data_IF_828989891953
#
_entry.id   IF_828989891953
#
_cell.length_a   1.000
_cell.length_b   1.000
_cell.length_c   1.000
_cell.angle_alpha   90.00
_cell.angle_beta   90.00
_cell.angle_gamma   90.00
#
_symmetry.space_group_name_H-M   'P 1'
#
loop_
_entity.id
_entity.type
_entity.pdbx_description
1 polymer ?
#
# COMPACT_ATOMS: atom_id res chain seq x y z
N UNK A 1 30.65 55.86 -7.06
CA UNK A 1 31.27 54.68 -6.17
C UNK A 1 32.39 53.63 -7.02
N UNK A 2 31.59 53.29 -7.75
CA UNK A 2 32.83 52.10 -7.95
C UNK A 2 33.58 52.75 -8.64
N UNK A 3 34.33 53.67 -8.92
CA UNK A 3 35.44 54.24 -9.49
C UNK A 3 36.86 54.61 -8.57
N UNK A 4 36.53 54.69 -7.05
CA UNK A 4 37.33 54.38 -6.17
C UNK A 4 37.54 53.33 -5.57
N UNK A 5 36.73 52.16 -5.90
CA UNK A 5 37.39 50.57 -5.45
C UNK A 5 38.78 50.18 -6.41
N UNK A 6 39.58 49.38 -5.37
CA UNK A 6 40.50 48.58 -6.24
C UNK A 6 40.20 47.53 -7.41
N UNK A 7 40.99 47.52 -8.05
CA UNK A 7 40.44 46.50 -9.31
C UNK A 7 40.76 45.30 -8.90
N UNK A 8 41.48 45.08 -7.46
CA UNK A 8 41.08 43.64 -6.79
C UNK A 8 39.66 43.48 -6.61
N UNK A 9 39.46 44.59 -5.27
CA UNK A 9 38.05 44.65 -4.74
C UNK A 9 36.87 44.62 -6.21
N UNK A 10 36.79 45.38 -7.36
CA UNK A 10 36.13 45.14 -8.10
C UNK A 10 36.03 43.54 -8.38
N UNK A 11 36.69 42.92 -8.96
CA UNK A 11 36.82 41.29 -9.08
C UNK A 11 36.06 40.28 -8.20
N UNK A 12 36.69 40.54 -7.02
CA UNK A 12 36.06 39.84 -6.02
C UNK A 12 34.52 40.06 -5.79
N UNK A 13 34.31 41.48 -5.70
CA UNK A 13 32.59 41.40 -5.68
C UNK A 13 32.15 41.02 -6.94
N UNK A 14 32.14 41.23 -7.53
CA UNK A 14 31.56 40.56 -9.00
C UNK A 14 31.40 38.92 -8.50
N UNK A 15 32.83 38.15 -8.67
CA UNK A 15 32.79 36.59 -7.94
C UNK A 15 32.19 36.64 -7.14
N UNK A 16 31.65 36.51 -5.77
CA UNK A 16 31.14 36.87 -4.85
C UNK A 16 30.13 36.85 -5.09
N UNK A 17 29.26 37.84 -5.86
CA UNK A 17 28.06 37.82 -6.09
C UNK A 17 27.25 36.35 -6.53
N UNK A 18 27.83 36.11 -7.37
CA UNK A 18 28.10 34.99 -8.55
C UNK A 18 27.92 33.90 -7.50
N UNK A 19 28.80 33.55 -6.76
CA UNK A 19 29.46 32.29 -5.60
C UNK A 19 28.04 32.77 -4.87
N UNK A 20 27.41 33.66 -4.35
CA UNK A 20 26.81 33.71 -3.43
C UNK A 20 25.05 32.77 -3.77
N UNK A 21 24.95 33.23 -5.09
CA UNK A 21 23.96 32.88 -5.67
C UNK A 21 23.90 31.60 -6.42
N UNK A 22 24.82 31.01 -6.69
CA UNK A 22 25.07 29.39 -6.97
C UNK A 22 24.67 29.28 -5.49
N UNK A 23 25.54 29.03 -4.16
CA UNK A 23 25.18 28.89 -3.27
C UNK A 23 23.74 28.93 -3.07
N UNK A 24 22.83 29.88 -2.86
CA UNK A 24 21.46 29.84 -3.23
C UNK A 24 20.62 29.18 -3.79
N UNK A 25 21.05 29.09 -4.40
CA UNK A 25 20.37 28.08 -5.96
C UNK A 25 20.49 26.36 -5.18
N UNK A 26 21.83 25.62 -5.31
CA UNK A 26 22.33 24.68 -4.25
C UNK A 26 21.57 24.78 -3.29
N UNK A 27 21.59 25.40 -2.04
CA UNK A 27 20.41 25.45 -1.32
C UNK A 27 18.84 25.30 -1.25
N UNK A 28 18.50 25.99 -2.56
CA UNK A 28 17.07 26.10 -2.48
C UNK A 28 16.52 24.69 -3.04
N UNK A 29 17.52 24.37 -4.33
CA UNK A 29 17.67 23.16 -5.11
C UNK A 29 17.77 21.65 -4.14
N UNK A 30 18.36 21.81 -3.22
CA UNK A 30 18.56 20.69 -1.89
C UNK A 30 17.25 20.71 -1.56
N UNK A 31 17.05 22.17 -1.09
CA UNK A 31 15.78 21.68 0.30
C UNK A 31 14.27 21.26 -0.88
N UNK A 32 13.96 21.46 -1.83
CA UNK A 32 13.14 20.80 -2.96
C UNK A 32 13.37 19.28 -2.77
N UNK A 33 14.59 18.63 -3.24
CA UNK A 33 14.51 17.26 -3.36
C UNK A 33 14.62 16.76 -2.17
N UNK A 34 14.92 17.38 -1.12
CA UNK A 34 14.84 16.40 0.07
C UNK A 34 13.13 16.63 0.60
N UNK A 35 12.51 17.52 0.70
CA UNK A 35 11.03 17.75 1.09
C UNK A 35 10.13 16.51 0.07
N UNK A 36 10.54 16.61 -1.38
CA UNK A 36 10.08 15.88 -2.44
C UNK A 36 10.29 14.25 -2.01
N UNK A 37 11.55 13.82 -1.71
CA UNK A 37 12.32 12.92 -1.04
C UNK A 37 11.18 11.97 -0.19
N UNK A 38 11.36 12.81 1.47
CA UNK A 38 10.35 12.22 2.32
C UNK A 38 9.00 12.38 2.05
N UNK A 39 8.35 13.48 0.92
CA UNK A 39 6.64 13.17 0.74
C UNK A 39 6.99 12.03 0.12
N UNK A 40 7.58 11.91 -1.41
CA UNK A 40 7.24 10.52 -2.00
C UNK A 40 7.87 9.21 -0.98
N UNK A 41 8.67 8.97 -0.39
CA UNK A 41 8.52 7.81 0.51
C UNK A 41 7.16 7.56 1.45
N UNK A 42 6.83 8.26 2.29
CA UNK A 42 5.60 8.55 2.26
C UNK A 42 4.45 8.38 1.48
N UNK A 43 4.22 8.95 0.85
CA UNK A 43 3.02 8.64 -0.37
C UNK A 43 3.45 7.10 -1.13
N UNK A 44 4.60 6.26 -0.95
CA UNK A 44 5.13 5.16 -1.31
C UNK A 44 4.52 4.36 -0.37
N UNK A 45 4.62 4.75 1.15
CA UNK A 45 4.12 3.91 2.15
C UNK A 45 2.89 3.53 2.33
N UNK A 46 2.71 4.88 1.61
CA UNK A 46 0.38 4.67 1.94
C UNK A 46 0.04 3.80 0.56
N UNK A 47 0.83 3.99 -0.13
CA UNK A 47 0.22 3.05 -1.52
C UNK A 47 0.39 1.73 -1.45
N UNK A 48 1.69 1.15 -0.47
CA UNK A 48 1.43 -0.11 -0.45
C UNK A 48 1.00 -0.55 0.34
N UNK A 49 0.55 -0.05 1.62
CA UNK A 49 -0.46 -0.48 2.71
C UNK A 49 -1.69 -0.31 2.07
N UNK A 50 -1.97 0.40 0.91
CA UNK A 50 -3.20 0.48 0.50
C UNK A 50 -3.71 -0.89 -0.44
N UNK A 51 -2.56 -0.94 -1.35
CA UNK A 51 -2.50 -2.24 -1.96
C UNK A 51 -2.62 -3.56 -0.99
N UNK A 52 -1.76 -3.65 0.23
CA UNK A 52 -1.96 -4.88 1.18
C UNK A 52 -3.31 -5.42 1.84
N UNK A 53 -3.93 -4.31 1.84
CA UNK A 53 -5.54 -3.88 2.07
C UNK A 53 -6.07 -4.47 1.19
N UNK A 54 -5.85 -4.64 -0.34
CA UNK A 54 -6.42 -5.25 -1.12
C UNK A 54 -6.31 -6.37 -1.38
N UNK A 55 -5.11 -6.76 -1.13
CA UNK A 55 -4.43 -8.04 -0.78
C UNK A 55 -5.36 -8.79 0.09
N UNK A 56 -5.39 -8.39 1.39
CA UNK A 56 -6.04 -9.01 2.53
C UNK A 56 -7.57 -9.02 1.75
N UNK A 57 -8.20 -7.85 1.02
CA UNK A 57 -9.79 -8.04 0.96
C UNK A 57 -9.83 -9.34 -0.01
N UNK A 58 -8.82 -9.81 -0.85
CA UNK A 58 -9.18 -10.65 -1.82
C UNK A 58 -8.36 -11.98 -1.21
N UNK A 59 -7.78 -12.09 0.13
CA UNK A 59 -7.94 -13.72 0.24
C UNK A 59 -9.06 -13.70 1.23
N UNK A 60 -9.54 -13.08 2.11
CA UNK A 60 -10.43 -12.94 2.93
C UNK A 60 -11.97 -13.51 1.97
N UNK A 61 -12.08 -12.94 0.47
CA UNK A 61 -12.94 -13.06 -0.13
C UNK A 61 -12.74 -14.67 -1.07
N UNK A 62 -11.60 -15.57 -0.84
CA UNK A 62 -11.09 -16.90 -0.82
C UNK A 62 -11.40 -16.96 0.22
N UNK A 63 -11.35 -17.19 1.44
CA UNK A 63 -11.57 -17.92 2.40
C UNK A 63 -13.27 -17.99 2.87
N UNK A 64 -14.14 -16.69 2.48
CA UNK A 64 -15.45 -16.71 2.49
C UNK A 64 -15.72 -17.76 1.67
N UNK A 65 -15.70 -17.46 0.35
CA UNK A 65 -15.97 -18.90 -0.95
C UNK A 65 -15.47 -19.99 -0.34
N UNK A 66 -14.44 -20.08 -0.01
CA UNK A 66 -13.97 -21.92 0.34
C UNK A 66 -14.75 -22.54 1.50
N UNK A 67 -15.18 -21.72 2.72
CA UNK A 67 -16.27 -21.47 3.77
C UNK A 67 -17.69 -21.93 3.31
N UNK A 68 -17.96 -21.46 2.11
CA UNK A 68 -19.39 -22.01 1.44
C UNK A 68 -19.44 -22.82 0.67
N UNK A 69 -18.39 -23.20 -0.15
CA UNK A 69 -18.32 -24.01 -0.87
C UNK A 69 -18.02 -25.56 0.24
N UNK A 70 -17.59 -25.64 1.66
CA UNK A 70 -17.44 -26.31 2.56
C UNK A 70 -18.78 -26.74 2.90
N UNK A 71 -19.38 -25.70 3.29
CA UNK A 71 -21.22 -25.71 3.89
C UNK A 71 -21.66 -26.51 2.79
N UNK A 72 -22.01 -26.54 1.50
CA UNK A 72 -22.29 -27.13 0.58
C UNK A 72 -21.77 -28.66 0.40
N UNK A 73 -20.31 -28.73 0.14
CA UNK A 73 -19.60 -30.00 -0.20
C UNK A 73 -19.24 -31.03 1.10
N UNK A 74 -18.94 -30.42 1.59
CA UNK A 74 -18.27 -31.23 3.47
C UNK A 74 -16.96 -31.16 3.09
N UNK A 75 -16.29 -31.23 2.16
CA UNK A 75 -14.74 -31.44 1.60
C UNK A 75 -13.48 -30.89 2.24
N UNK A 76 -12.82 -31.61 2.78
CA UNK A 76 -11.53 -30.95 3.59
C UNK A 76 -10.90 -30.40 2.81
N UNK A 77 -10.42 -30.21 1.43
CA UNK A 77 -10.11 -29.46 0.82
C UNK A 77 -10.55 -27.87 0.72
N UNK A 78 -11.97 -27.67 1.15
CA UNK A 78 -12.33 -26.35 1.25
C UNK A 78 -11.88 -25.69 2.89
N UNK A 79 -11.52 -26.97 3.75
CA UNK A 79 -11.03 -26.23 4.77
C UNK A 79 -9.42 -25.77 4.84
N UNK A 80 -8.70 -26.60 4.15
CA UNK A 80 -7.51 -26.66 3.61
C UNK A 80 -7.21 -24.82 2.59
N UNK A 81 -8.32 -24.75 2.42
CA UNK A 81 -8.00 -23.50 1.29
C UNK A 81 -8.51 -22.22 2.25
N UNK A 82 -9.59 -22.41 3.05
CA UNK A 82 -9.93 -21.65 3.88
C UNK A 82 -8.76 -21.02 4.71
N UNK A 83 -7.90 -22.01 5.28
CA UNK A 83 -6.72 -21.84 6.24
C UNK A 83 -5.69 -20.77 5.46
N UNK A 84 -5.47 -21.32 4.34
CA UNK A 84 -4.20 -20.95 3.82
C UNK A 84 -4.59 -19.36 3.57
N UNK A 85 -5.59 -19.04 3.12
CA UNK A 85 -5.89 -17.66 2.70
C UNK A 85 -6.23 -16.63 3.78
N UNK A 86 -6.38 -17.69 5.24
CA UNK A 86 -6.95 -16.48 5.88
C UNK A 86 -5.37 -16.63 6.87
N UNK A 87 -4.45 -17.49 6.71
CA UNK A 87 -2.58 -17.35 7.57
C UNK A 87 -2.50 -16.15 6.55
N UNK A 88 -2.23 -16.30 5.13
CA UNK A 88 -2.11 -14.78 4.76
C UNK A 88 -2.43 -13.94 4.99
N UNK A 89 -4.02 -13.48 5.03
CA UNK A 89 -4.50 -12.52 5.86
C UNK A 89 -4.23 -11.94 6.77
N UNK A 90 -3.89 -13.14 8.24
CA UNK A 90 -3.35 -12.49 9.50
C UNK A 90 -1.60 -12.43 8.60
N UNK A 91 -0.87 -12.54 7.77
CA UNK A 91 0.31 -12.30 8.21
C UNK A 91 0.31 -10.99 7.47
N UNK A 92 -0.38 -10.37 6.23
CA UNK A 92 -0.29 -9.44 5.86
C UNK A 92 -1.11 -7.79 7.46
N UNK A 93 -1.73 -8.75 7.70
CA UNK A 93 -2.47 -8.30 8.73
C UNK A 93 -1.66 -7.60 10.11
N UNK A 94 -0.38 -8.42 10.88
CA UNK A 94 0.61 -8.65 11.63
C UNK A 94 1.63 -7.51 10.66
N UNK A 95 1.90 -7.42 9.61
CA UNK A 95 3.01 -6.59 9.34
C UNK A 95 2.43 -4.90 8.63
N UNK A 96 0.58 -5.17 8.49
CA UNK A 96 0.19 -3.82 8.67
C UNK A 96 0.19 -2.73 10.10
N UNK A 97 -0.12 -4.01 10.95
CA UNK A 97 -0.14 -3.42 12.66
C UNK A 97 1.23 -2.76 13.12
N UNK A 98 2.84 -3.20 12.49
CA UNK A 98 4.05 -3.09 12.92
C UNK A 98 4.46 -1.73 12.25
N UNK A 99 3.19 -1.19 10.92
CA UNK A 99 3.66 0.01 10.25
C UNK A 99 2.53 1.15 10.42
N UNK A 100 1.76 1.29 11.29
CA UNK A 100 0.50 1.55 11.76
C UNK A 100 0.96 3.15 11.96
N UNK A 101 0.62 4.21 11.17
CA UNK A 101 0.78 5.79 11.37
C UNK A 101 0.03 6.37 12.37
N UNK A 102 -1.11 6.23 12.55
CA UNK A 102 -2.15 7.02 13.02
C UNK A 102 -2.83 5.62 13.84
N UNK A 103 -3.51 6.14 15.17
CA UNK A 103 -4.10 5.86 16.35
C UNK A 103 -5.54 5.65 15.77
N UNK A 104 -5.97 5.84 14.90
CA UNK A 104 -7.56 5.46 14.24
C UNK A 104 -7.15 4.02 13.71
N UNK A 105 -6.34 4.01 13.00
CA UNK A 105 -5.98 2.68 12.05
C UNK A 105 -5.43 1.75 12.69
N UNK A 106 -5.01 2.02 14.09
CA UNK A 106 -4.45 0.92 14.76
C UNK A 106 -6.04 0.20 15.37
N UNK A 107 -6.60 1.36 15.92
CA UNK A 107 -8.06 0.83 16.29
C UNK A 107 -8.93 -0.09 15.43
N UNK A 108 -8.73 0.57 14.07
CA UNK A 108 -9.35 -0.69 13.24
C UNK A 108 -8.96 -1.51 12.55
N UNK A 109 -7.35 -1.94 13.01
CA UNK A 109 -6.67 -3.33 12.56
C UNK A 109 -6.27 -3.87 13.89
N UNK A 110 -6.93 -3.36 15.29
CA UNK A 110 -7.41 -4.44 15.93
C UNK A 110 -8.90 -5.15 16.22
N UNK A 111 -9.91 -4.18 15.74
CA UNK A 111 -10.89 -4.51 15.62
C UNK A 111 -10.96 -5.62 14.60
N UNK A 112 -10.72 -5.34 13.33
CA UNK A 112 -10.03 -6.65 12.20
C UNK A 112 -9.69 -7.81 12.90
N UNK A 113 -8.70 -7.88 13.78
CA UNK A 113 -8.17 -8.71 14.01
C UNK A 113 -8.83 -9.77 14.94
N UNK A 114 -9.43 -9.20 15.87
CA UNK A 114 -10.28 -9.68 17.05
C UNK A 114 -11.66 -10.26 15.75
N UNK A 115 -12.00 -9.28 14.93
CA UNK A 115 -13.78 -10.18 14.01
C UNK A 115 -12.91 -11.22 12.92
N UNK A 116 -11.64 -11.53 12.66
CA UNK A 116 -10.83 -12.45 12.08
C UNK A 116 -10.64 -13.38 12.82
N UNK A 117 -10.50 -13.87 14.16
CA UNK A 117 -10.37 -14.34 15.16
C UNK A 117 -11.41 -15.07 15.27
N UNK A 118 -12.63 -14.31 15.20
CA UNK A 118 -14.34 -14.94 15.42
C UNK A 118 -14.55 -15.45 14.41
N UNK A 119 -14.31 -15.09 13.38
CA UNK A 119 -14.21 -15.57 12.24
C UNK A 119 -13.94 -16.88 11.92
N UNK A 120 -13.02 -17.08 12.50
CA UNK A 120 -11.85 -18.81 12.15
C UNK A 120 -12.50 -19.37 13.02
N UNK A 121 -12.50 -18.78 14.51
CA UNK A 121 -12.87 -19.72 15.39
C UNK A 121 -14.76 -20.21 15.20
N UNK A 122 -15.56 -19.43 14.87
CA UNK A 122 -16.64 -19.69 14.41
C UNK A 122 -16.71 -20.70 12.85
N UNK A 123 -16.14 -20.71 11.83
CA UNK A 123 -15.61 -21.84 11.44
C UNK A 123 -15.47 -23.31 11.44
N UNK A 124 -14.48 -23.23 12.57
CA UNK A 124 -14.20 -24.46 12.99
C UNK A 124 -14.76 -24.96 13.64
N UNK A 125 -16.12 -24.37 14.34
CA UNK A 125 -17.16 -24.98 15.03
C UNK A 125 -18.00 -25.74 14.15
N UNK A 126 -18.28 -24.68 13.19
CA UNK A 126 -19.21 -25.13 11.88
C UNK A 126 -18.82 -26.46 11.57
N UNK A 127 -17.15 -26.61 11.04
CA UNK A 127 -16.39 -27.96 10.64
C UNK A 127 -16.68 -29.04 11.03
N UNK A 128 -16.39 -28.91 12.79
CA UNK A 128 -16.97 -29.90 13.84
C UNK A 128 -18.34 -30.28 13.81
N UNK A 129 -19.26 -29.23 14.00
CA UNK A 129 -20.55 -29.71 13.68
C UNK A 129 -21.15 -30.76 12.35
N UNK A 130 -20.42 -30.03 11.58
CA UNK A 130 -20.49 -30.92 9.97
C UNK A 130 -19.75 -32.29 10.08
N UNK A 131 -18.84 -32.43 10.49
CA UNK A 131 -18.07 -34.05 10.99
C UNK A 131 -18.97 -34.57 11.95
N UNK A 132 -19.80 -33.64 13.01
CA UNK A 132 -20.70 -34.38 13.49
C UNK A 132 -22.28 -35.28 12.92
N UNK A 133 -22.51 -34.13 12.22
CA UNK A 133 -23.49 -34.61 11.68
C UNK A 133 -23.47 -36.05 10.15
N UNK A 134 -22.44 -35.95 9.89
CA UNK A 134 -22.08 -36.78 8.93
C UNK A 134 -21.70 -38.21 9.72
N UNK A 135 -20.96 -38.25 11.00
CA UNK A 135 -21.58 -39.71 11.64
C UNK A 135 -22.77 -40.18 12.33
N UNK A 136 -23.55 -38.93 12.79
CA UNK A 136 -24.97 -39.47 12.58
C UNK A 136 -25.64 -39.68 11.44
N UNK A 137 -25.55 -39.26 10.29
CA UNK A 137 -26.01 -39.91 8.98
C UNK A 137 -25.79 -41.14 8.54
N UNK A 138 -24.55 -41.50 8.96
CA UNK A 138 -23.60 -43.25 8.76
C UNK A 138 -24.85 -43.55 9.74
N UNK A 139 -24.68 -43.42 11.02
CA UNK A 139 -25.87 -44.30 11.46
C UNK A 139 -27.09 -44.42 11.50
N UNK A 140 -27.97 -43.45 10.83
CA UNK A 140 -29.32 -43.14 10.09
C UNK A 140 -29.30 -43.87 8.85
N UNK A 141 -28.29 -43.86 8.32
CA UNK A 141 -28.48 -45.11 6.80
C UNK A 141 -27.92 -46.22 7.40
N UNK A 142 -27.89 -47.03 8.34
CA UNK A 142 -27.27 -48.05 9.13
C UNK A 142 -29.18 -48.51 9.39
N UNK A 143 -28.91 -48.47 10.75
CA UNK A 143 -30.41 -48.31 11.60
C UNK A 143 -31.76 -47.96 10.84
N UNK A 144 -32.02 -47.26 9.65
CA UNK A 144 -32.79 -47.20 8.99
C UNK A 144 -33.46 -48.22 8.06
N UNK A 145 -32.29 -48.85 7.27
CA UNK A 145 -32.53 -49.78 6.23
C UNK A 145 -32.87 -51.37 7.22
N UNK A 146 -32.16 -51.42 8.30
CA UNK A 146 -32.20 -52.64 9.21
C UNK A 146 -33.68 -52.68 10.27
N UNK A 147 -34.24 -51.73 10.43
CA UNK A 147 -35.76 -51.55 10.82
C UNK A 147 -36.37 -51.95 9.82
N UNK A 148 -36.68 -51.41 8.23
CA UNK A 148 -37.19 -51.81 7.88
C UNK A 148 -36.85 -53.29 7.01
N UNK A 149 -35.81 -53.92 6.73
CA UNK A 149 -35.54 -55.13 7.05
C UNK A 149 -36.34 -56.28 7.71
N UNK A 150 -36.01 -55.98 9.18
CA UNK A 150 -37.11 -56.83 10.15
C UNK A 150 -38.87 -56.26 10.42
N UNK A 151 -38.76 -55.28 9.83
CA UNK A 151 -40.29 -55.02 10.06
C UNK A 151 -40.82 -55.86 8.57
N UNK A 152 -40.49 -56.16 7.63
CA UNK A 152 -40.67 -56.45 5.96
C UNK A 152 -40.47 -57.99 6.52
N UNK A 153 -39.84 -58.35 7.55
CA UNK A 153 -39.58 -59.91 7.59
C UNK A 153 -40.95 -60.18 8.77
N UNK A 154 -40.77 -59.43 9.79
CA UNK A 154 -42.62 -59.85 10.79
C UNK A 154 -43.97 -60.08 9.68
N UNK A 155 -43.51 -58.50 8.34
CA UNK A 155 -44.86 -58.50 7.45
C UNK A 155 -45.10 -59.87 7.12
N UNK A 156 -44.23 -60.35 6.27
CA UNK A 156 -43.99 -61.75 5.57
C UNK A 156 -44.38 -62.97 6.12
N UNK A 157 -43.63 -63.08 7.36
CA UNK A 157 -44.24 -64.66 8.00
C UNK A 157 -45.09 -64.28 8.73
N UNK A 158 -45.49 -63.07 9.14
CA UNK A 158 -46.78 -63.54 9.56
C UNK A 158 -48.09 -63.65 8.94
N UNK A 159 -47.77 -63.36 7.64
CA UNK A 159 -48.71 -63.12 6.22
C UNK A 159 -48.50 -64.61 5.65
N UNK A 160 -47.17 -65.34 5.70
CA UNK A 160 -47.51 -67.12 5.44
C UNK A 160 -48.03 -68.09 6.95
N UNK A 161 -47.63 -67.35 7.85
CA UNK A 161 -48.65 -68.35 9.21
C UNK A 161 -50.25 -67.63 9.27
N UNK A 162 -50.80 -66.74 8.13
CA UNK A 162 -52.34 -66.15 8.29
C UNK A 162 -52.29 -65.51 9.17
N UNK A 163 -51.42 -65.16 10.19
CA UNK A 163 -51.73 -63.89 11.12
C UNK A 163 -51.56 -62.23 10.54
N UNK A 164 -53.47 -62.23 9.67
CA UNK A 164 -53.46 -61.11 9.06
C UNK A 164 -53.63 -59.74 9.78
N UNK A 165 -53.78 -59.79 11.10
CA UNK A 165 -53.51 -58.52 11.69
C UNK A 165 -52.32 -58.27 12.11
N UNK A 166 -51.26 -59.26 12.68
CA UNK A 166 -49.69 -59.13 12.56
C UNK A 166 -48.94 -58.36 11.01
N UNK A 167 -49.88 -59.21 9.95
CA UNK A 167 -48.95 -58.58 8.86
C UNK A 167 -49.40 -56.97 8.69
N UNK A 168 -51.15 -57.29 8.66
CA UNK A 168 -51.46 -55.60 8.31
C UNK A 168 -50.88 -54.56 9.27
N UNK A 169 -50.32 -54.40 10.27
CA UNK A 169 -49.93 -53.71 11.59
C UNK A 169 -48.53 -53.57 11.16
N UNK A 170 -47.85 -55.03 11.18
CA UNK A 170 -46.37 -54.37 10.27
C UNK A 170 -46.02 -54.09 8.89
N UNK A 171 -47.09 -54.26 8.13
CA UNK A 171 -47.02 -53.54 6.96
C UNK A 171 -47.56 -51.39 7.19
N UNK A 172 -48.49 -51.50 7.88
CA UNK A 172 -48.52 -49.69 8.26
C UNK A 172 -47.40 -49.56 9.13
N UNK A 173 -47.15 -49.72 10.31
CA UNK A 173 -46.03 -49.57 10.58
C UNK A 173 -44.39 -49.51 9.35
N UNK A 174 -44.02 -50.41 8.35
CA UNK A 174 -43.09 -49.85 7.37
C UNK A 174 -43.68 -49.09 6.51
N UNK A 175 -44.68 -48.65 6.30
CA UNK A 175 -45.12 -47.50 5.32
C UNK A 175 -45.07 -46.05 6.34
N UNK A 176 -45.32 -45.76 7.47
CA UNK A 176 -44.58 -44.73 8.68
C UNK A 176 -43.30 -44.55 8.57
N UNK A 177 -42.71 -45.63 8.77
CA UNK A 177 -41.09 -45.72 8.72
C UNK A 177 -40.55 -45.33 7.64
N UNK A 178 -41.02 -45.36 6.71
CA UNK A 178 -40.89 -45.12 4.94
C UNK A 178 -41.14 -43.77 4.97
N UNK A 179 -42.12 -43.34 5.16
CA UNK A 179 -42.29 -41.91 5.32
C UNK A 179 -41.29 -40.83 6.28
N UNK A 180 -40.96 -41.57 7.34
CA UNK A 180 -40.18 -40.73 8.17
C UNK A 180 -39.01 -40.68 7.74
N UNK A 181 -38.52 -41.68 7.05
CA UNK A 181 -37.06 -42.10 6.68
C UNK A 181 -36.72 -40.56 5.06
N UNK A 182 -37.97 -41.01 4.07
CA UNK A 182 -38.27 -39.75 3.32
C UNK A 182 -37.77 -38.55 3.75
N UNK A 183 -38.28 -38.26 4.91
CA UNK A 183 -38.91 -36.71 5.09
C UNK A 183 -37.71 -36.43 6.13
N UNK A 184 -36.73 -37.44 6.53
CA UNK A 184 -35.28 -37.48 7.59
C UNK A 184 -34.72 -36.98 6.10
N UNK A 185 -34.52 -37.59 5.13
CA UNK A 185 -33.85 -36.93 3.71
C UNK A 185 -33.86 -35.85 3.62
N UNK A 186 -35.41 -35.36 3.18
CA UNK A 186 -36.01 -33.96 2.84
C UNK A 186 -35.44 -32.85 4.25
N UNK A 187 -35.40 -33.50 5.63
CA UNK A 187 -34.65 -32.53 6.33
C UNK A 187 -32.87 -32.35 5.98
N UNK A 188 -32.31 -33.58 5.97
CA UNK A 188 -30.76 -33.35 5.88
C UNK A 188 -30.66 -32.19 4.79
N UNK A 189 -31.32 -32.31 3.56
CA UNK A 189 -31.14 -31.82 2.15
C UNK A 189 -31.36 -30.17 2.27
N UNK A 190 -32.74 -30.25 3.01
CA UNK A 190 -32.99 -28.38 2.97
C UNK A 190 -32.93 -27.73 4.07
N UNK A 191 -32.97 -28.50 5.44
CA UNK A 191 -32.84 -27.99 6.38
C UNK A 191 -34.47 -27.00 6.57
N UNK A 192 -35.22 -27.72 6.26
CA UNK A 192 -36.71 -26.82 7.16
C UNK A 192 -37.68 -27.54 7.88
N UNK A 193 -38.01 -26.59 8.95
CA UNK A 193 -38.77 -27.16 10.13
C UNK A 193 -40.11 -27.91 9.34
N UNK A 194 -40.54 -28.07 8.58
CA UNK A 194 -41.86 -28.38 8.25
C UNK A 194 -41.41 -30.05 7.74
N UNK A 195 -39.94 -30.49 7.32
CA UNK A 195 -39.47 -32.09 7.23
C UNK A 195 -39.56 -32.33 8.58
N UNK A 196 -38.45 -31.95 9.80
CA UNK A 196 -38.48 -32.02 10.83
C UNK A 196 -39.74 -32.44 11.33
N UNK A 197 -40.81 -31.46 11.59
CA UNK A 197 -42.16 -31.66 12.26
C UNK A 197 -43.04 -33.22 11.73
N UNK A 198 -43.04 -33.39 10.33
CA UNK A 198 -43.18 -35.09 9.41
C UNK A 198 -42.61 -35.87 9.99
N UNK A 199 -41.36 -35.54 9.81
CA UNK A 199 -40.90 -36.71 10.96
C UNK A 199 -40.62 -37.32 11.63
N UNK A 200 -41.10 -36.16 13.22
CA UNK A 200 -41.78 -36.51 14.00
C UNK A 200 -43.78 -37.26 14.45
N UNK A 201 -44.37 -36.55 13.43
CA UNK A 201 -45.58 -37.11 13.49
C UNK A 201 -45.09 -38.31 12.83
N UNK A 202 -44.77 -38.95 11.55
CA UNK A 202 -44.80 -40.46 10.81
C UNK A 202 -44.20 -40.90 11.55
N UNK A 203 -42.82 -40.85 12.66
CA UNK A 203 -42.72 -41.43 13.82
C UNK A 203 -43.44 -41.64 14.79
N UNK A 204 -44.38 -40.96 15.58
CA UNK A 204 -45.35 -40.96 15.97
C UNK A 204 -46.24 -42.44 15.86
N UNK A 205 -46.95 -41.89 14.36
CA UNK A 205 -47.80 -43.06 14.12
C UNK A 205 -46.95 -44.73 14.14
N UNK A 206 -45.36 -44.70 13.49
CA UNK A 206 -44.91 -45.81 13.17
C UNK A 206 -44.78 -46.44 14.71
N UNK A 207 -44.48 -45.55 16.11
CA UNK A 207 -44.14 -46.01 17.12
C UNK A 207 -45.44 -46.75 17.79
N UNK A 208 -46.72 -46.30 17.61
CA UNK A 208 -48.14 -46.29 17.87
C UNK A 208 -48.64 -47.57 17.14
N UNK A 209 -47.80 -47.96 16.00
CA UNK A 209 -47.82 -49.33 15.39
C UNK A 209 -47.59 -50.21 15.76
N UNK A 210 -46.34 -50.14 16.13
CA UNK A 210 -45.09 -51.18 16.49
C UNK A 210 -45.73 -51.61 17.55
N UNK A 211 -45.89 -50.96 19.06
CA UNK A 211 -45.90 -51.14 20.40
C UNK A 211 -47.34 -51.90 19.93
N UNK A 212 -48.22 -51.34 19.26
CA UNK A 212 -49.50 -52.40 18.62
C UNK A 212 -49.55 -53.69 18.76
N UNK A 213 -48.22 -53.92 17.58
CA UNK A 213 -47.81 -54.77 17.00
C UNK A 213 -47.43 -56.21 17.81
N UNK A 214 -46.50 -55.75 18.69
CA UNK A 214 -45.72 -55.89 19.99
C UNK A 214 -46.81 -56.53 20.94
N UNK A 215 -48.00 -56.17 21.48
CA UNK A 215 -48.81 -56.13 22.27
C UNK A 215 -50.05 -57.71 21.58
N UNK A 216 -50.04 -57.82 20.20
CA UNK A 216 -50.77 -58.92 19.18
C UNK A 216 -49.68 -60.54 19.41
N UNK A 217 -48.72 -60.09 19.02
CA UNK A 217 -47.57 -61.14 18.11
C UNK A 217 -47.30 -62.01 19.42
N UNK A 218 -47.68 -63.47 19.23
CA UNK A 218 -47.41 -64.35 20.57
C UNK A 218 -46.18 -65.21 19.18
N UNK A 219 -46.19 -65.13 18.47
CA UNK A 219 -44.37 -65.73 17.62
C UNK A 219 -43.17 -65.52 18.72
N UNK A 220 -42.45 -66.88 19.12
CA UNK A 220 -41.24 -65.86 19.93
C UNK A 220 -39.92 -65.61 18.99
N UNK A 221 -40.03 -65.87 17.55
CA UNK A 221 -39.35 -65.31 16.45
C UNK A 221 -39.66 -63.64 16.40
N UNK A 222 -40.73 -63.91 15.81
CA UNK A 222 -41.43 -61.90 15.60
C UNK A 222 -41.35 -61.20 16.72
N UNK A 223 -41.65 -61.77 17.72
CA UNK A 223 -41.42 -60.89 19.33
C UNK A 223 -39.54 -60.40 19.74
N UNK A 224 -38.50 -61.39 19.12
CA UNK A 224 -37.45 -60.86 18.69
C UNK A 224 -37.03 -59.88 18.29
N UNK A 225 -37.51 -59.95 16.53
CA UNK A 225 -37.03 -59.39 15.65
C UNK A 225 -38.30 -57.68 15.97
N UNK A 226 -39.29 -57.85 16.64
CA UNK A 226 -40.16 -56.84 17.12
C UNK A 226 -39.18 -55.60 18.34
N UNK A 227 -38.85 -56.45 19.22
CA UNK A 227 -37.96 -55.97 20.43
C UNK A 227 -36.60 -55.50 19.55
N UNK A 228 -35.66 -55.79 18.38
CA UNK A 228 -34.47 -55.70 18.11
C UNK A 228 -35.16 -53.98 17.21
N UNK A 229 -35.99 -53.92 16.38
CA UNK A 229 -37.03 -53.04 16.15
C UNK A 229 -36.93 -51.97 16.94
N UNK A 230 -37.66 -52.04 18.29
CA UNK A 230 -37.61 -50.88 19.20
C UNK A 230 -36.84 -51.01 20.05
N UNK A 231 -34.93 -51.67 19.87
CA UNK A 231 -33.96 -51.21 20.13
C UNK A 231 -33.43 -49.68 18.73
N UNK A 232 -33.64 -49.68 18.03
CA UNK A 232 -33.02 -49.62 16.59
C UNK A 232 -33.65 -48.20 16.38
N UNK A 233 -35.15 -48.32 16.40
CA UNK A 233 -35.99 -46.96 16.81
C UNK A 233 -35.92 -46.19 17.89
N UNK A 234 -35.72 -46.39 19.01
CA UNK A 234 -34.95 -45.29 20.26
C UNK A 234 -33.51 -45.01 19.56
N UNK A 235 -32.99 -45.17 18.89
CA UNK A 235 -31.63 -45.29 18.63
C UNK A 235 -31.73 -43.94 17.56
N UNK A 236 -32.56 -44.44 16.76
CA UNK A 236 -33.08 -43.72 15.03
C UNK A 236 -33.71 -42.59 15.65
N UNK A 237 -34.61 -42.45 16.28
CA UNK A 237 -35.23 -41.07 17.09
C UNK A 237 -34.27 -40.17 17.69
N UNK A 238 -33.21 -40.84 18.66
CA UNK A 238 -32.24 -40.33 19.27
C UNK A 238 -31.18 -39.39 18.42
N UNK A 239 -30.36 -40.47 17.22
CA UNK A 239 -29.53 -39.38 16.30
C UNK A 239 -30.34 -39.11 15.36
N UNK A 240 -31.35 -38.93 15.03
CA UNK A 240 -32.38 -38.10 14.49
C UNK A 240 -32.60 -36.35 15.12
N UNK A 241 -33.22 -36.70 16.07
CA UNK A 241 -32.96 -35.05 17.21
C UNK A 241 -31.86 -34.97 16.97
N UNK A 242 -30.49 -35.57 17.19
CA UNK A 242 -28.98 -34.97 17.65
C UNK A 242 -29.00 -34.55 16.15
N UNK A 243 -28.81 -34.81 14.91
CA UNK A 243 -29.14 -34.13 13.46
C UNK A 243 -29.76 -32.73 13.99
N UNK A 244 -30.95 -33.02 14.16
CA UNK A 244 -31.69 -31.62 13.97
C UNK A 244 -31.03 -30.54 14.57
N UNK A 245 -30.42 -30.77 16.18
CA UNK A 245 -29.57 -29.64 17.25
C UNK A 245 -28.27 -29.52 16.51
N UNK A 246 -27.45 -30.25 15.87
CA UNK A 246 -26.20 -29.81 15.28
C UNK A 246 -26.52 -29.15 13.86
N UNK A 247 -27.62 -29.04 12.84
CA UNK A 247 -28.19 -28.40 12.13
C UNK A 247 -28.48 -27.29 12.57
N UNK A 248 -29.45 -27.20 13.49
CA UNK A 248 -29.55 -26.05 13.91
C UNK A 248 -28.56 -25.15 14.53
N UNK A 249 -27.57 -25.39 15.39
CA UNK A 249 -26.44 -24.98 16.02
C UNK A 249 -25.87 -24.45 14.99
N UNK A 250 -25.49 -25.18 13.75
CA UNK A 250 -24.32 -24.80 12.83
C UNK A 250 -25.21 -23.80 12.14
N UNK A 251 -26.68 -23.88 11.73
CA UNK A 251 -27.14 -23.07 11.10
C UNK A 251 -27.37 -21.05 11.74
N UNK A 252 -27.52 -21.42 13.22
CA UNK A 252 -27.29 -20.23 14.19
C UNK A 252 -25.73 -19.77 13.80
N UNK A 253 -24.90 -20.21 13.61
CA UNK A 253 -23.79 -19.98 13.84
C UNK A 253 -22.91 -19.37 12.11
N UNK A 254 -23.85 -20.12 11.00
CA UNK A 254 -24.06 -19.46 10.24
C UNK A 254 -24.50 -18.03 9.86
N UNK A 255 -25.41 -18.22 10.30
CA UNK A 255 -26.48 -16.74 9.94
C UNK A 255 -26.17 -15.45 11.16
N UNK A 256 -25.75 -15.96 12.15
CA UNK A 256 -25.67 -14.88 13.23
C UNK A 256 -24.35 -14.85 13.30
N UNK A 257 -23.17 -15.13 13.21
CA UNK A 257 -21.82 -14.81 13.44
C UNK A 257 -21.10 -14.73 12.08
N UNK A 258 -20.78 -15.78 10.57
CA UNK A 258 -20.31 -15.94 9.83
C UNK A 258 -20.81 -15.14 8.72
N UNK A 259 -22.28 -14.55 8.51
CA UNK A 259 -22.95 -14.07 7.22
C UNK A 259 -22.65 -12.66 8.14
N UNK A 260 -22.42 -12.15 9.09
CA UNK A 260 -22.21 -10.83 9.77
C UNK A 260 -20.80 -10.24 9.57
N UNK A 261 -20.25 -10.87 10.23
CA UNK A 261 -18.51 -10.95 10.36
C UNK A 261 -17.68 -10.90 9.21
N UNK A 262 -18.45 -11.64 8.37
CA UNK A 262 -17.88 -11.81 7.18
C UNK A 262 -17.64 -10.22 6.21
N UNK A 263 -18.88 -9.72 5.81
CA UNK A 263 -18.99 -8.15 5.22
C UNK A 263 -18.61 -7.22 6.54
N UNK A 264 -18.14 -7.65 7.48
CA UNK A 264 -18.04 -6.16 8.51
C UNK A 264 -16.73 -5.94 8.48
N UNK A 265 -15.83 -7.34 8.52
CA UNK A 265 -14.01 -7.50 8.10
C UNK A 265 -14.10 -6.60 6.70
N UNK A 266 -14.41 -6.99 5.78
CA UNK A 266 -14.92 -6.79 4.39
C UNK A 266 -14.66 -4.90 4.90
N UNK A 267 -15.77 -4.28 5.19
CA UNK A 267 -15.78 -2.79 5.50
C UNK A 267 -14.86 -2.55 6.21
N UNK A 268 -14.42 -3.04 7.25
CA UNK A 268 -12.72 -2.87 7.83
C UNK A 268 -11.90 -2.52 6.92
N UNK A 269 -11.26 -3.47 6.43
CA UNK A 269 -10.51 -3.39 5.29
C UNK A 269 -10.69 -2.81 4.01
N UNK A 270 -11.83 -2.29 3.61
CA UNK A 270 -12.38 -1.12 2.75
C UNK A 270 -12.30 0.36 3.41
N UNK A 271 -12.22 0.69 4.68
CA UNK A 271 -12.16 1.80 5.47
C UNK A 271 -10.29 1.96 5.42
N UNK A 272 -9.72 1.19 6.04
CA UNK A 272 -8.44 1.36 5.74
C UNK A 272 -7.83 1.57 5.10
N UNK A 273 -7.85 1.06 3.45
CA UNK A 273 -7.67 1.33 2.35
C UNK A 273 -8.04 2.54 1.69
N UNK A 274 -9.42 2.65 2.19
CA UNK A 274 -9.76 4.43 1.95
C UNK A 274 -9.08 5.28 2.73
N UNK A 275 -8.97 5.25 4.02
CA UNK A 275 -8.07 6.07 4.91
C UNK A 275 -6.38 6.20 4.10
N UNK A 276 -5.85 5.29 3.45
CA UNK A 276 -4.54 5.28 3.29
C UNK A 276 -4.70 6.49 1.62
N UNK A 277 -5.91 5.43 1.06
CA UNK A 277 -6.01 6.41 -0.17
C UNK A 277 -6.72 8.00 -0.06
N UNK A 278 -6.95 8.43 1.25
CA UNK A 278 -7.66 10.17 1.14
C UNK A 278 -5.58 10.45 1.54
N UNK A 279 -5.46 9.66 2.27
CA UNK A 279 -3.99 10.71 2.45
C UNK A 279 -2.83 11.24 1.67
N UNK A 280 -3.08 9.84 0.40
CA UNK A 280 -2.90 9.86 -1.15
C UNK A 280 -2.96 10.97 -1.81
N UNK A 281 -3.96 10.98 -1.56
CA UNK A 281 -5.46 11.85 -2.58
C UNK A 281 -4.85 13.57 -1.95
N UNK A 282 -4.88 13.51 -1.08
CA UNK A 282 -3.92 15.30 -0.13
C UNK A 282 -2.64 15.50 -0.20
N UNK A 283 -2.17 14.78 -0.43
CA UNK A 283 -0.47 14.91 -0.51
C UNK A 283 0.46 14.85 -1.78
N UNK A 284 -0.28 14.11 -2.69
CA UNK A 284 -0.04 13.89 -4.20
C UNK A 284 0.01 15.42 -4.97
N UNK A 285 -1.09 15.98 -5.13
CA UNK A 285 -1.33 17.22 -5.43
C UNK A 285 -0.29 18.67 -4.50
N UNK A 286 -0.17 18.17 -3.46
CA UNK A 286 0.64 19.15 -2.38
C UNK A 286 2.09 18.95 -2.75
N UNK A 287 2.64 17.72 -3.08
CA UNK A 287 3.96 17.53 -3.17
C UNK A 287 4.11 17.87 -4.48
N UNK A 288 2.94 17.67 -5.79
CA UNK A 288 3.26 18.27 -7.05
C UNK A 288 3.67 20.08 -6.71
N UNK A 289 2.57 20.46 -6.35
CA UNK A 289 2.57 22.01 -6.06
C UNK A 289 3.46 22.74 -5.47
N UNK A 290 3.97 22.08 -4.70
CA UNK A 290 5.49 22.36 -3.80
C UNK A 290 6.93 22.34 -4.80
N UNK A 291 6.92 21.12 -5.43
CA UNK A 291 7.83 20.76 -7.09
C UNK A 291 7.64 22.05 -7.66
N UNK A 292 6.41 21.90 -8.14
CA UNK A 292 6.27 23.43 -9.57
C UNK A 292 6.61 24.47 -8.73
N UNK A 293 6.64 25.20 -8.01
CA UNK A 293 7.09 26.29 -7.00
C UNK A 293 8.48 26.50 -6.77
N UNK A 294 9.21 24.88 -6.23
CA UNK A 294 10.29 24.60 -6.09
C UNK A 294 11.37 25.18 -7.76
N UNK A 295 10.77 24.27 -8.55
CA UNK A 295 11.31 24.45 -10.03
C UNK A 295 11.00 25.69 -10.30
N UNK A 296 9.93 26.80 -10.34
CA UNK A 296 9.54 28.46 -10.55
C UNK A 296 11.12 28.79 -9.42
N UNK A 297 10.94 28.61 -8.55
CA UNK A 297 12.28 29.64 -7.89
C UNK A 297 13.90 29.38 -8.30
N UNK A 298 14.23 28.00 -8.70
CA UNK A 298 15.30 27.49 -9.15
C UNK A 298 15.24 28.73 -10.80
N UNK A 299 14.28 28.27 -11.29
CA UNK A 299 14.29 29.32 -12.66
C UNK A 299 14.80 30.66 -12.20
N UNK A 300 13.75 31.58 -11.45
CA UNK A 300 13.86 32.69 -11.44
C UNK A 300 15.31 32.93 -10.75
N UNK A 301 15.79 32.30 -9.65
CA UNK A 301 17.00 32.72 -9.54
C UNK A 301 18.08 32.83 -10.31
N UNK A 302 17.93 31.48 -11.23
CA UNK A 302 19.21 31.30 -12.41
C UNK A 302 18.85 32.12 -13.27
N UNK A 303 17.97 32.64 -13.45
CA UNK A 303 18.03 34.19 -14.44
C UNK A 303 17.96 35.41 -14.09
N UNK A 304 17.92 35.63 -12.46
CA UNK A 304 18.77 37.00 -12.06
C UNK A 304 20.19 36.94 -11.52
N UNK A 305 20.50 35.16 -11.48
CA UNK A 305 22.20 34.65 -11.56
C UNK A 305 22.83 35.15 -12.79
N UNK A 306 22.14 34.83 -13.67
CA UNK A 306 22.75 34.94 -15.26
C UNK A 306 22.97 36.62 -15.85
N UNK A 307 21.31 37.80 -15.21
CA UNK A 307 21.79 38.49 -15.48
C UNK A 307 22.82 39.61 -14.39
N UNK A 308 22.76 39.05 -13.25
CA UNK A 308 24.06 39.96 -12.09
C UNK A 308 25.32 39.35 -12.67
N UNK A 309 25.67 38.51 -13.40
CA UNK A 309 26.34 37.97 -14.09
C UNK A 309 26.99 38.61 -15.06
N UNK A 310 26.30 38.67 -16.07
CA UNK A 310 26.14 40.18 -17.43
C UNK A 310 26.67 41.19 -16.89
N UNK A 311 25.74 41.79 -15.55
CA UNK A 311 25.81 43.22 -15.52
C UNK A 311 27.02 43.09 -14.86
N UNK A 312 28.05 42.07 -14.10
CA UNK A 312 29.27 42.34 -13.32
C UNK A 312 30.50 42.09 -14.31
N UNK A 313 30.19 41.00 -15.72
CA UNK A 313 31.24 41.21 -16.56
C UNK A 313 31.02 42.75 -17.31
N UNK A 314 29.95 43.51 -17.90
CA UNK A 314 29.54 44.95 -17.98
C UNK A 314 30.49 45.90 -17.13
N UNK A 315 30.08 45.84 -15.83
CA UNK A 315 30.49 46.80 -14.98
C UNK A 315 32.04 46.58 -14.50
N UNK A 316 32.67 45.45 -14.71
CA UNK A 316 33.76 45.33 -14.38
C UNK A 316 34.64 45.29 -14.99
N UNK A 317 34.33 45.20 -16.60
CA UNK A 317 35.10 45.09 -18.23
C UNK A 317 35.70 46.48 -18.48
N UNK A 318 34.24 47.44 -18.19
CA UNK A 318 34.65 48.65 -19.15
C UNK A 318 35.54 49.56 -18.21
N UNK A 319 35.46 49.64 -16.48
CA UNK A 319 36.93 50.46 -15.84
C UNK A 319 38.25 49.95 -16.02
N UNK A 320 38.15 48.68 -16.21
CA UNK A 320 39.33 47.96 -16.37
C UNK A 320 39.94 47.79 -17.57
N UNK A 321 39.45 47.31 -18.47
CA UNK A 321 40.10 47.27 -19.54
C UNK A 321 40.39 47.99 -20.34
N UNK A 322 39.02 49.10 -20.58
CA UNK A 322 39.14 50.20 -21.18
C UNK A 322 40.89 51.59 -20.95
N UNK A 323 41.11 51.67 -19.73
CA UNK A 323 41.71 52.40 -19.29
C UNK A 323 43.25 51.34 -19.69
N UNK A 324 43.06 50.18 -19.14
CA UNK A 324 44.19 49.13 -19.38
C UNK A 324 44.64 49.20 -20.70
N UNK A 325 43.53 49.34 -22.12
CA UNK A 325 44.14 49.36 -23.56
C UNK A 325 44.73 50.62 -23.80
N UNK A 326 44.21 51.87 -23.03
CA UNK A 326 44.78 53.24 -23.31
C UNK A 326 46.47 53.05 -22.55
N UNK A 327 46.64 52.59 -21.36
CA UNK A 327 47.99 52.51 -20.60
C UNK A 327 48.85 51.72 -21.83
N UNK A 328 48.59 50.84 -22.61
CA UNK A 328 49.31 50.05 -23.72
C UNK A 328 49.41 51.01 -24.94
N UNK A 329 48.52 51.70 -25.50
CA UNK A 329 48.53 52.58 -26.35
C UNK A 329 49.67 53.54 -26.07
N UNK A 330 49.75 53.99 -24.89
CA UNK A 330 50.38 55.42 -24.51
C UNK A 330 52.05 54.64 -24.60
N UNK A 331 51.94 53.43 -23.80
CA UNK A 331 53.43 53.04 -23.73
C UNK A 331 53.90 52.62 -25.23
N UNK A 332 53.11 52.27 -26.06
CA UNK A 332 53.48 51.53 -27.07
C UNK A 332 53.91 52.95 -27.86
N UNK A 333 53.50 53.90 -27.79
CA UNK A 333 53.68 55.11 -28.58
C UNK A 333 54.81 56.18 -28.12
N UNK A 334 55.03 55.82 -26.80
CA UNK A 334 56.60 56.13 -26.16
C UNK A 334 57.40 55.41 -26.64
N UNK A 335 57.38 53.89 -26.47
CA UNK A 335 58.32 53.10 -27.24
C UNK A 335 58.84 53.61 -28.55
N UNK A 336 57.82 53.75 -29.38
CA UNK A 336 58.25 54.14 -30.66
C UNK A 336 58.34 55.53 -30.91
N UNK A 337 58.58 56.38 -29.74
CA UNK A 337 59.64 57.76 -29.98
C UNK A 337 58.66 59.02 -30.13
N UNK A 338 57.41 59.08 -30.31
CA UNK A 338 56.61 60.21 -29.66
C UNK A 338 56.15 60.12 -28.09
N UNK A 339 57.50 60.95 -27.48
CA UNK A 339 57.40 61.46 -26.52
C UNK A 339 55.79 63.02 -25.94
N UNK A 340 54.77 63.12 -26.73
CA UNK A 340 54.17 63.97 -26.69
C UNK A 340 52.58 63.48 -26.03
N UNK A 341 52.28 62.20 -25.90
CA UNK A 341 51.86 61.25 -25.35
C UNK A 341 51.43 62.06 -23.54
N UNK A 342 50.06 61.62 -23.32
CA UNK A 342 49.78 62.22 -22.00
C UNK A 342 48.41 61.28 -21.59
N UNK A 343 48.37 60.62 -20.48
CA UNK A 343 47.69 60.02 -19.48
C UNK A 343 46.81 60.73 -18.87
N UNK A 344 45.44 61.00 -19.28
CA UNK A 344 44.61 61.50 -18.68
C UNK A 344 43.47 60.71 -18.02
N UNK A 345 43.97 59.99 -16.91
CA UNK A 345 42.81 58.86 -16.36
C UNK A 345 42.52 59.55 -14.19
N UNK A 346 40.75 59.62 -15.03
CA UNK A 346 40.38 60.33 -13.76
C UNK A 346 40.06 59.06 -12.78
N UNK A 347 40.83 58.19 -12.31
CA UNK A 347 40.66 57.09 -11.83
C UNK A 347 41.87 57.19 -9.87
N UNK A 348 41.54 56.52 -8.96
CA UNK A 348 42.25 56.33 -7.84
C UNK A 348 42.68 55.37 -7.22
N UNK A 349 42.41 54.43 -8.17
CA UNK A 349 43.17 52.81 -8.19
C UNK A 349 44.47 52.45 -8.35
N UNK A 350 44.81 50.72 -8.35
CA UNK A 350 45.92 50.62 -9.17
C UNK A 350 46.02 50.52 -10.65
N UNK A 351 45.10 51.36 -11.07
CA UNK A 351 45.58 51.65 -12.65
C UNK A 351 45.71 53.23 -12.77
N UNK A 352 45.14 53.93 -11.78
CA UNK A 352 45.20 55.44 -11.48
C UNK A 352 46.64 56.27 -11.61
N UNK A 353 47.21 54.89 -10.45
CA UNK A 353 48.57 55.02 -10.07
C UNK A 353 49.83 54.35 -10.73
N UNK A 354 49.06 53.57 -11.58
CA UNK A 354 49.78 53.11 -12.84
C UNK A 354 50.13 54.30 -14.45
N UNK A 355 48.99 55.25 -14.13
CA UNK A 355 48.81 56.17 -15.41
C UNK A 355 50.00 57.57 -14.75
N UNK A 356 49.97 57.59 -13.55
CA UNK A 356 50.82 58.63 -13.00
C UNK A 356 52.09 58.12 -13.18
N UNK A 357 52.59 56.94 -12.82
CA UNK A 357 54.19 56.44 -13.09
C UNK A 357 54.50 56.60 -14.58
N UNK A 358 53.32 56.21 -15.69
CA UNK A 358 53.82 56.48 -16.68
C UNK A 358 54.29 58.01 -17.50
N UNK A 359 52.69 58.61 -16.89
CA UNK A 359 52.64 60.15 -17.05
C UNK A 359 54.34 60.73 -16.48
N UNK A 360 54.93 60.29 -15.12
CA UNK A 360 56.40 60.54 -14.57
C UNK A 360 57.60 60.16 -15.47
N UNK A 361 57.40 58.87 -16.02
CA UNK A 361 57.87 58.21 -17.06
C UNK A 361 58.61 59.03 -18.62
N UNK A 362 57.41 59.54 -19.04
CA UNK A 362 57.26 60.31 -20.19
C UNK A 362 57.62 61.50 -19.96
N UNK A 363 57.59 61.82 -18.86
CA UNK A 363 57.88 63.22 -18.72
C UNK A 363 59.13 63.31 -18.65
N UNK A 364 59.77 62.46 -17.79
CA UNK A 364 61.71 62.14 -17.36
C UNK A 364 62.33 61.61 -18.99
N UNK A 365 62.09 60.90 -19.56
CA UNK A 365 62.17 60.68 -21.34
C UNK A 365 62.25 61.95 -22.16
N UNK A 366 61.15 62.68 -21.98
CA UNK A 366 60.93 64.01 -22.65
C UNK A 366 61.86 65.31 -22.20
N UNK A 367 62.38 65.32 -20.64
CA UNK A 367 62.97 66.41 -20.23
C UNK A 367 64.63 65.45 -20.82
N UNK A 368 64.93 63.89 -21.06
CA UNK A 368 65.96 63.76 -21.02
C UNK A 368 66.08 63.74 -23.27
N UNK A 369 65.04 63.40 -23.74
CA UNK A 369 65.37 63.74 -25.22
C UNK A 369 65.73 65.41 -25.50
N UNK A 370 64.88 66.39 -24.57
CA UNK A 370 65.11 68.11 -25.04
C UNK A 370 67.00 68.24 -24.63
N UNK A 371 66.80 67.95 -23.52
CA UNK A 371 68.40 67.90 -22.69
C UNK A 371 69.67 67.04 -23.91
N UNK A 372 69.38 66.18 -24.47
CA UNK A 372 70.05 65.19 -25.64
C UNK A 372 70.05 66.60 -26.91
N UNK A 373 68.59 66.85 -27.16
CA UNK A 373 68.75 68.15 -28.08
C UNK A 373 69.08 69.44 -28.05
N UNK A 374 69.05 70.05 -26.91
CA UNK A 374 69.85 70.78 -26.49
C UNK A 374 71.46 71.01 -26.34
N UNK A 375 71.91 69.15 -25.80
CA UNK A 375 73.33 69.35 -25.97
C UNK A 375 73.84 68.95 -27.37
N UNK A 376 72.79 68.31 -28.11
CA UNK A 376 73.57 68.29 -29.99
C UNK A 376 73.35 69.38 -30.29
N UNK A 377 72.60 70.73 -30.09
CA UNK A 377 72.26 72.02 -30.75
C UNK A 377 73.57 72.80 -30.38
N UNK A 378 73.92 72.84 -29.11
CA UNK A 378 75.38 73.27 -27.96
C UNK A 378 76.93 72.55 -28.98
N UNK A 379 76.97 71.15 -28.99
CA UNK A 379 77.94 70.55 -29.79
C UNK A 379 77.92 71.25 -31.20
N UNK A 380 76.79 71.60 -32.12
CA UNK A 380 76.28 71.78 -33.19
C UNK A 380 77.18 73.06 -33.37
N UNK A 381 76.74 74.56 -32.62
CA UNK A 381 77.59 75.52 -32.67
C UNK A 381 78.45 75.30 -32.55
N UNK A 382 78.77 74.36 -31.38
CA UNK A 382 80.74 74.53 -30.98
C UNK A 382 81.62 73.92 -32.63
N UNK A 383 81.14 73.33 -33.35
CA UNK A 383 81.27 72.23 -34.14
C UNK A 383 81.52 73.43 -35.36
N UNK A 384 80.25 74.08 -35.76
CA UNK A 384 80.10 75.68 -36.12
C UNK A 384 80.91 76.75 -35.94
N UNK A 385 81.64 77.19 -35.10
CA UNK A 385 82.59 78.15 -34.60
C UNK A 385 84.22 77.84 -34.50
N UNK A 386 83.91 76.17 -34.58
CA UNK A 386 85.37 75.41 -34.95
C UNK A 386 85.80 75.35 -35.95
N UNK A 387 84.71 74.90 -37.03
CA UNK A 387 84.69 75.29 -38.74
C UNK A 387 84.87 76.89 -39.18
N UNK A 388 84.52 77.37 -37.98
CA UNK A 388 84.78 78.80 -38.49
C UNK A 388 85.84 79.38 -38.37
N UNK A 389 87.14 78.96 -37.72
CA UNK A 389 87.92 79.05 -37.25
C UNK A 389 89.18 78.19 -37.53
N UNK A 390 89.31 77.40 -38.22
CA UNK A 390 90.08 76.59 -39.60
C UNK A 390 89.84 76.93 -40.71
#
# INVERSE_FOLDING_TARGET
>A
MLKNLSVKQKIYAGFATVLFLLVVISFVGYSIIGSSSDGFEQYRGWAKNANTAGRVQANLLESRLSAKNFFIEGLQKDVDTFQEHLEATEGFLADAQKNVDTPEREGILKKLEGNLNTYHDAFYEVVTLMQKRKQLEDKLNTNGPQMERNLSEVMLTANRDRDLVAAYRAGTALRSLLLARLYVIKYLEKNQQDAYQRVNSEYADFEQELNTLDSEVQNSSRRQLISDIKGLAREYKTDFNNVYSVISDRNEIIENKLDKIGPEISSLVEEVKLSYKNDQDKLGPELQASNDRGIMLIIVFSLIALAMGVAASVLISRPIVQPVNELVSVAQAVADGDLNQSLILDQNDEIGTLAETINGMVTSLKKADDARIENDRKVKVVLDEVSATA
#
